data_IF_430710471042
#
_entry.id   IF_430710471042
#
_cell.length_a   1.000
_cell.length_b   1.000
_cell.length_c   1.000
_cell.angle_alpha   90.00
_cell.angle_beta   90.00
_cell.angle_gamma   90.00
#
_symmetry.space_group_name_H-M   'P 1'
#
loop_
_entity.id
_entity.type
_entity.pdbx_description
1 polymer ?
#
# COMPACT_ATOMS: atom_id res chain seq x y z
N UNK A 1 -32.83 43.44 39.67
CA UNK A 1 -33.87 43.81 40.87
C UNK A 1 -34.98 43.29 40.34
N UNK A 2 -35.52 42.02 40.98
CA UNK A 2 -35.20 41.19 42.32
C UNK A 2 -35.43 40.00 41.98
N UNK A 3 -34.71 38.41 42.03
CA UNK A 3 -34.89 37.87 43.04
C UNK A 3 -36.63 37.11 43.49
N UNK A 4 -36.38 36.29 43.66
CA UNK A 4 -36.47 34.58 44.21
C UNK A 4 -37.13 33.04 43.42
N UNK A 5 -36.02 32.46 44.06
CA UNK A 5 -36.87 30.85 44.72
C UNK A 5 -37.80 30.63 44.30
N UNK A 6 -38.23 29.47 43.79
CA UNK A 6 -37.50 27.78 44.36
C UNK A 6 -38.61 26.60 44.99
N UNK A 7 -38.48 25.71 44.18
CA UNK A 7 -38.55 24.37 44.89
C UNK A 7 -38.34 23.27 44.21
N UNK A 8 -37.91 22.18 44.77
CA UNK A 8 -37.70 21.13 44.13
C UNK A 8 -38.96 19.78 44.33
N UNK A 9 -38.77 18.73 43.78
CA UNK A 9 -39.50 17.17 43.52
C UNK A 9 -39.17 16.12 42.77
N UNK A 10 -37.95 15.17 43.36
CA UNK A 10 -38.62 13.95 43.59
C UNK A 10 -38.08 12.75 42.49
N UNK A 11 -37.01 12.14 42.91
CA UNK A 11 -36.73 10.87 42.91
C UNK A 11 -37.87 9.64 42.55
N UNK A 12 -37.67 8.67 41.23
CA UNK A 12 -38.30 7.62 41.34
C UNK A 12 -37.65 6.09 40.73
N UNK A 13 -37.12 5.42 40.73
CA UNK A 13 -36.26 4.28 40.16
C UNK A 13 -36.72 3.54 38.93
N UNK A 14 -36.48 2.75 37.93
CA UNK A 14 -37.20 1.83 37.39
C UNK A 14 -36.23 1.23 36.82
N UNK A 15 -36.68 -0.09 37.58
CA UNK A 15 -36.47 -1.76 36.99
C UNK A 15 -35.34 -2.22 35.74
N UNK A 16 -34.14 -2.54 36.51
CA UNK A 16 -33.46 -3.55 36.34
C UNK A 16 -34.19 -4.81 35.76
N UNK A 17 -33.86 -4.88 34.34
CA UNK A 17 -34.36 -6.59 33.45
C UNK A 17 -33.12 -7.41 32.93
N UNK A 18 -32.76 -8.28 33.81
CA UNK A 18 -31.72 -8.98 33.05
C UNK A 18 -32.38 -10.47 31.81
N UNK A 19 -31.91 -9.77 30.93
CA UNK A 19 -32.07 -11.23 30.77
C UNK A 19 -30.68 -12.43 30.46
N UNK A 20 -31.12 -13.56 30.72
CA UNK A 20 -29.72 -14.89 30.74
C UNK A 20 -29.52 -15.12 29.17
N UNK A 21 -28.70 -16.11 29.33
CA UNK A 21 -27.98 -16.92 27.62
C UNK A 21 -28.59 -17.98 27.76
N UNK A 22 -28.46 -17.67 25.81
CA UNK A 22 -28.86 -19.16 25.20
C UNK A 22 -27.69 -19.38 24.42
N UNK A 23 -26.78 -20.07 24.65
CA UNK A 23 -25.51 -20.88 24.07
C UNK A 23 -26.31 -21.48 22.86
N UNK A 24 -25.81 -21.23 21.84
CA UNK A 24 -25.64 -22.30 20.44
C UNK A 24 -25.03 -23.48 20.05
N UNK A 25 -24.88 -24.68 20.38
CA UNK A 25 -23.84 -25.31 19.85
C UNK A 25 -23.51 -25.06 18.32
N UNK A 26 -22.24 -24.73 18.41
CA UNK A 26 -21.71 -24.74 16.51
C UNK A 26 -21.30 -26.57 16.52
N UNK A 27 -21.43 -26.84 15.54
CA UNK A 27 -20.99 -28.75 15.63
C UNK A 27 -19.72 -28.20 14.50
N UNK A 28 -18.85 -28.88 15.01
CA UNK A 28 -17.26 -29.28 14.50
C UNK A 28 -17.89 -30.51 13.39
N UNK A 29 -16.94 -29.98 12.21
CA UNK A 29 -16.88 -30.51 11.48
C UNK A 29 -16.75 -30.35 9.50
N UNK A 30 -15.17 -30.81 8.69
CA UNK A 30 -15.05 -30.85 7.63
C UNK A 30 -14.95 -29.37 6.88
N UNK A 31 -12.97 -29.29 7.36
CA UNK A 31 -12.08 -28.82 6.38
C UNK A 31 -11.27 -29.70 5.71
N UNK A 32 -11.73 -30.05 4.45
CA UNK A 32 -10.95 -30.69 3.49
C UNK A 32 -9.77 -29.90 3.37
N UNK A 33 -8.64 -30.90 3.47
CA UNK A 33 -7.53 -30.65 2.72
C UNK A 33 -7.84 -30.78 1.04
N UNK A 34 -7.40 -30.04 0.49
CA UNK A 34 -6.78 -30.35 -0.78
C UNK A 34 -4.74 -30.64 -1.07
N UNK A 35 -4.56 -31.61 -0.09
CA UNK A 35 -3.37 -32.16 -0.74
C UNK A 35 -3.35 -32.64 -2.22
N UNK A 36 -2.58 -31.59 -3.01
CA UNK A 36 -2.28 -32.09 -4.16
C UNK A 36 -0.53 -33.20 -3.90
N UNK A 37 -1.08 -34.81 -4.02
CA UNK A 37 -0.17 -35.70 -4.60
C UNK A 37 0.80 -35.37 -5.42
N UNK A 38 1.78 -35.38 -5.27
CA UNK A 38 3.13 -35.35 -6.36
C UNK A 38 3.42 -37.04 -6.00
N UNK A 39 3.27 -37.79 -7.41
CA UNK A 39 3.90 -38.81 -7.81
C UNK A 39 4.80 -39.08 -7.65
N UNK A 40 5.88 -39.91 -6.51
CA UNK A 40 7.23 -40.26 -6.92
C UNK A 40 7.31 -41.84 -7.14
N UNK A 41 7.52 -42.03 -8.10
CA UNK A 41 8.08 -43.30 -9.32
C UNK A 41 9.15 -43.90 -8.59
N UNK A 42 9.90 -44.19 -7.87
CA UNK A 42 11.05 -45.06 -7.51
C UNK A 42 12.10 -45.67 -8.77
N UNK A 43 13.32 -45.47 -8.69
CA UNK A 43 14.32 -45.69 -9.25
C UNK A 43 15.41 -46.47 -8.27
N UNK A 44 15.71 -47.92 -8.03
CA UNK A 44 16.51 -48.33 -6.94
C UNK A 44 17.69 -48.24 -7.97
N UNK A 45 19.09 -48.08 -7.73
CA UNK A 45 20.29 -48.71 -7.68
C UNK A 45 21.29 -48.27 -6.86
N UNK A 46 22.05 -49.10 -5.48
CA UNK A 46 22.74 -49.85 -6.00
C UNK A 46 24.28 -49.76 -5.70
N UNK A 47 24.99 -49.63 -5.54
CA UNK A 47 26.37 -49.43 -4.99
C UNK A 47 27.11 -49.51 -4.09
N UNK A 48 27.74 -50.64 -3.57
CA UNK A 48 28.70 -50.97 -2.64
C UNK A 48 30.09 -50.38 -2.61
N UNK A 49 31.02 -49.65 -1.84
CA UNK A 49 32.32 -50.20 -1.56
C UNK A 49 32.63 -48.54 -0.50
N UNK A 50 33.36 -49.05 0.68
CA UNK A 50 34.85 -49.17 0.78
C UNK A 50 35.44 -47.64 0.70
N UNK A 51 36.21 -47.13 1.79
CA UNK A 51 37.02 -47.34 2.85
C UNK A 51 37.75 -46.63 2.98
N UNK A 52 38.39 -46.32 4.14
CA UNK A 52 40.06 -45.71 3.91
C UNK A 52 40.16 -44.45 5.18
N UNK A 53 40.26 -44.49 6.34
CA UNK A 53 41.05 -44.11 7.02
C UNK A 53 42.52 -42.86 6.73
N UNK A 54 41.94 -41.38 7.64
CA UNK A 54 43.23 -41.16 8.47
C UNK A 54 44.71 -40.76 7.38
N UNK A 55 45.08 -39.21 7.50
CA UNK A 55 46.38 -38.92 7.88
C UNK A 55 46.61 -37.36 7.41
N UNK A 56 46.49 -36.48 8.56
CA UNK A 56 47.56 -35.83 9.22
C UNK A 56 48.40 -35.72 8.15
N UNK A 57 49.08 -33.91 7.79
CA UNK A 57 49.80 -33.44 8.20
C UNK A 57 50.28 -31.85 7.91
N UNK A 58 50.63 -31.16 8.79
CA UNK A 58 51.49 -29.35 8.86
C UNK A 58 51.50 -29.26 7.46
N UNK A 59 52.12 -27.79 7.43
CA UNK A 59 53.20 -27.56 7.23
C UNK A 59 53.46 -25.82 6.12
N UNK A 60 53.21 -24.99 7.33
CA UNK A 60 54.27 -23.70 7.03
C UNK A 60 54.56 -23.52 5.46
N UNK A 61 54.16 -22.32 4.81
CA UNK A 61 54.73 -21.32 3.49
C UNK A 61 54.75 -20.14 3.53
N UNK A 62 54.96 -18.57 3.72
CA UNK A 62 55.29 -17.35 3.58
C UNK A 62 56.14 -17.73 2.27
N UNK A 63 56.26 -17.49 1.32
CA UNK A 63 57.00 -15.55 0.90
C UNK A 63 56.36 -15.14 -0.79
N UNK A 64 56.94 -14.23 -1.05
CA UNK A 64 56.24 -13.40 -1.79
C UNK A 64 56.73 -13.44 -2.82
N UNK A 65 56.37 -12.83 -4.29
CA UNK A 65 57.00 -11.82 -5.19
C UNK A 65 55.80 -11.38 -6.41
N UNK A 66 56.61 -10.09 -6.57
CA UNK A 66 55.86 -9.46 -8.53
C UNK A 66 55.00 -9.11 -8.46
N UNK A 67 55.24 -7.74 -8.10
CA UNK A 67 54.41 -6.64 -9.03
C UNK A 67 54.77 -6.92 -10.78
N UNK A 68 53.77 -6.86 -11.55
CA UNK A 68 53.90 -6.47 -12.84
C UNK A 68 52.82 -4.97 -13.27
N UNK A 69 52.55 -4.20 -13.61
CA UNK A 69 51.54 -3.10 -14.28
C UNK A 69 52.13 -3.40 -15.67
N UNK A 70 51.01 -3.19 -16.89
CA UNK A 70 51.00 -2.45 -17.63
C UNK A 70 49.20 -2.32 -17.86
N UNK A 71 49.55 -0.95 -18.32
CA UNK A 71 48.86 -0.85 -20.00
C UNK A 71 47.88 -1.27 -20.00
N UNK A 72 46.76 0.05 -20.15
CA UNK A 72 45.84 0.56 -20.91
C UNK A 72 45.32 0.28 -22.19
N UNK A 73 44.57 0.02 -22.68
CA UNK A 73 44.20 0.88 -24.33
C UNK A 73 42.87 1.65 -23.48
N UNK A 74 42.42 2.92 -24.57
CA UNK A 74 41.46 3.45 -24.26
C UNK A 74 40.92 2.76 -25.68
N UNK A 75 39.33 2.78 -25.82
CA UNK A 75 38.57 2.73 -26.42
C UNK A 75 37.14 3.77 -26.57
N UNK A 76 37.05 4.57 -27.47
CA UNK A 76 35.40 5.39 -27.77
C UNK A 76 34.73 4.85 -28.51
N UNK A 77 33.50 5.53 -27.86
CA UNK A 77 32.73 5.43 -29.39
C UNK A 77 31.40 4.78 -29.04
N UNK A 78 29.94 5.37 -28.88
CA UNK A 78 28.56 4.61 -28.35
C UNK A 78 27.86 4.94 -28.00
N UNK A 79 27.50 6.13 -28.63
CA UNK A 79 25.90 6.56 -27.56
C UNK A 79 25.19 6.12 -27.92
N UNK A 80 24.03 5.57 -26.97
CA UNK A 80 22.68 5.47 -26.77
C UNK A 80 21.89 6.01 -26.26
N UNK A 81 21.26 6.92 -26.31
CA UNK A 81 19.89 8.26 -25.90
C UNK A 81 19.07 7.42 -25.98
N UNK A 82 18.39 6.54 -25.00
CA UNK A 82 17.48 5.83 -24.66
C UNK A 82 16.30 7.06 -23.90
N UNK A 83 15.55 7.63 -24.58
CA UNK A 83 14.26 8.33 -24.12
C UNK A 83 13.23 7.66 -22.89
N UNK A 84 14.07 8.03 -21.70
CA UNK A 84 12.77 6.98 -20.76
C UNK A 84 11.98 8.93 -20.76
N UNK A 85 10.87 8.70 -21.07
CA UNK A 85 9.73 9.25 -20.99
C UNK A 85 9.28 9.20 -19.38
N UNK A 86 9.90 10.22 -18.24
CA UNK A 86 9.11 10.28 -17.46
C UNK A 86 8.22 11.50 -17.18
N UNK A 87 6.99 11.54 -16.35
CA UNK A 87 6.23 12.47 -16.00
C UNK A 87 6.75 13.58 -15.59
N UNK A 88 6.98 14.70 -16.88
CA UNK A 88 8.37 15.85 -16.29
C UNK A 88 6.60 16.92 -15.84
N UNK A 89 6.87 17.11 -14.48
CA UNK A 89 6.02 18.70 -14.15
C UNK A 89 7.28 19.81 -14.39
N UNK A 90 6.30 20.29 -15.14
CA UNK A 90 7.43 21.90 -15.59
C UNK A 90 6.46 22.67 -13.90
N UNK A 91 7.75 23.61 -13.85
CA UNK A 91 7.17 24.28 -12.73
C UNK A 91 6.81 26.21 -13.59
N UNK A 92 5.48 26.11 -13.07
CA UNK A 92 4.44 27.55 -13.37
C UNK A 92 4.85 28.39 -12.61
N UNK A 93 5.89 29.39 -12.53
CA UNK A 93 5.56 30.25 -11.45
C UNK A 93 4.40 31.12 -11.68
N UNK A 94 3.84 31.12 -10.45
CA UNK A 94 2.95 31.94 -9.91
C UNK A 94 3.14 33.06 -8.84
N UNK A 95 3.64 34.19 -9.80
CA UNK A 95 3.64 35.35 -8.11
C UNK A 95 1.88 36.12 -8.70
N UNK A 96 1.61 36.58 -7.78
CA UNK A 96 0.96 37.37 -7.76
C UNK A 96 -0.91 37.04 -6.99
N UNK A 97 -0.95 37.34 -6.15
CA UNK A 97 -2.71 37.79 -5.48
C UNK A 97 -3.63 37.37 -5.10
N UNK A 98 -3.37 36.16 -4.22
CA UNK A 98 -4.69 35.48 -3.40
C UNK A 98 -5.43 36.59 -2.93
N UNK A 99 -6.37 36.94 -3.56
CA UNK A 99 -7.40 38.35 -3.51
C UNK A 99 -8.10 38.62 -4.16
N UNK A 100 -9.27 37.55 -5.10
CA UNK A 100 -9.89 37.39 -5.74
C UNK A 100 -10.25 35.67 -6.39
N UNK A 101 -11.70 35.45 -5.18
CA UNK A 101 -12.26 34.21 -5.48
C UNK A 101 -13.16 34.99 -6.69
N UNK A 102 -12.85 34.14 -7.56
CA UNK A 102 -13.67 34.03 -9.13
C UNK A 102 -14.39 33.53 -8.70
N UNK A 103 -16.34 33.62 -8.74
CA UNK A 103 -17.15 33.14 -8.57
C UNK A 103 -17.43 32.58 -10.39
N UNK A 104 -17.52 31.26 -10.83
CA UNK A 104 -17.73 30.95 -12.19
C UNK A 104 -19.23 31.26 -12.13
N UNK A 105 -19.48 32.25 -12.48
CA UNK A 105 -20.93 32.33 -13.08
C UNK A 105 -21.25 31.84 -14.46
N UNK A 106 -21.49 30.68 -15.06
CA UNK A 106 -21.75 30.19 -16.31
C UNK A 106 -22.20 28.79 -16.04
N UNK A 107 -23.08 27.65 -14.99
CA UNK A 107 -23.50 26.59 -14.95
C UNK A 107 -24.48 26.65 -16.14
N UNK A 108 -24.67 26.62 -17.08
CA UNK A 108 -25.49 25.97 -17.73
C UNK A 108 -26.09 24.59 -17.70
N UNK A 109 -27.29 23.95 -17.22
CA UNK A 109 -28.13 22.88 -17.26
C UNK A 109 -27.96 22.46 -18.73
N UNK A 110 -26.66 21.91 -19.23
CA UNK A 110 -26.25 20.97 -20.35
C UNK A 110 -26.24 19.45 -19.46
N UNK A 111 -27.33 19.03 -20.05
CA UNK A 111 -27.24 17.38 -19.67
C UNK A 111 -26.36 16.64 -19.80
N UNK A 112 -25.64 16.36 -18.67
CA UNK A 112 -24.39 15.05 -18.38
C UNK A 112 -23.97 14.40 -19.78
N UNK A 113 -22.80 14.20 -20.32
CA UNK A 113 -22.91 13.44 -21.76
C UNK A 113 -23.08 12.01 -21.29
N UNK A 114 -23.70 10.99 -21.88
CA UNK A 114 -24.26 10.02 -21.64
C UNK A 114 -23.06 8.99 -22.01
N UNK A 115 -22.29 7.99 -21.32
CA UNK A 115 -21.35 7.68 -21.33
C UNK A 115 -20.13 7.40 -20.05
N UNK A 116 -19.52 6.35 -19.93
CA UNK A 116 -18.24 6.22 -19.37
C UNK A 116 -16.56 6.43 -19.67
N UNK A 117 -15.88 7.09 -18.36
CA UNK A 117 -14.33 7.13 -18.49
C UNK A 117 -13.53 6.07 -18.90
N UNK A 118 -12.74 5.78 -19.37
CA UNK A 118 -11.52 4.52 -18.78
C UNK A 118 -9.79 5.27 -19.20
N UNK A 119 -8.94 4.90 -18.31
CA UNK A 119 -7.41 5.14 -18.95
C UNK A 119 -6.83 3.77 -18.77
N UNK A 120 -6.69 3.49 -19.93
CA UNK A 120 -6.10 2.05 -20.65
C UNK A 120 -4.64 2.56 -20.62
N UNK A 121 -3.92 2.02 -19.83
CA UNK A 121 -2.19 1.71 -21.09
C UNK A 121 -2.76 0.42 -21.65
N UNK A 122 -1.93 0.76 -22.81
CA UNK A 122 -2.15 -0.50 -24.62
C UNK A 122 -1.86 -1.86 -24.54
N UNK A 123 -1.93 -2.65 -23.10
CA UNK A 123 -1.21 -3.99 -23.50
C UNK A 123 -2.65 -5.11 -23.49
N UNK A 124 -3.56 -4.29 -23.28
CA UNK A 124 -5.16 -5.36 -23.36
C UNK A 124 -5.52 -4.34 -24.94
N UNK A 125 -5.30 -3.53 -25.13
CA UNK A 125 -4.98 -2.90 -26.89
C UNK A 125 -4.12 -3.51 -28.25
N UNK A 126 -3.10 -4.89 -27.28
CA UNK A 126 -2.22 -4.60 -27.94
C UNK A 126 -2.44 -5.84 -29.37
N UNK A 127 -3.72 -5.92 -29.67
CA UNK A 127 -3.82 -6.42 -30.91
C UNK A 127 -3.97 -5.73 -31.48
N UNK A 128 -3.65 -5.12 -32.55
CA UNK A 128 -4.11 -3.81 -33.43
C UNK A 128 -4.33 -4.29 -34.52
N UNK A 129 -4.82 -5.48 -34.83
CA UNK A 129 -5.34 -6.12 -35.93
C UNK A 129 -6.85 -6.50 -35.81
N UNK A 130 -7.15 -7.22 -34.76
CA UNK A 130 -8.53 -7.94 -35.20
C UNK A 130 -9.59 -6.49 -33.93
N UNK A 131 -9.17 -5.55 -33.80
CA UNK A 131 -10.33 -4.78 -32.74
C UNK A 131 -10.29 -3.59 -33.89
N UNK A 132 -9.75 -3.38 -34.77
CA UNK A 132 -10.35 -2.67 -35.81
C UNK A 132 -11.70 -3.20 -36.74
N UNK A 133 -11.84 -4.44 -36.47
CA UNK A 133 -12.54 -4.99 -37.32
C UNK A 133 -14.01 -5.02 -36.79
N UNK A 134 -14.23 -5.16 -35.77
CA UNK A 134 -15.41 -5.41 -35.10
C UNK A 134 -16.70 -4.57 -34.43
N UNK A 135 -16.46 -3.68 -35.48
CA UNK A 135 -17.01 -2.01 -35.89
C UNK A 135 -17.78 -1.55 -33.94
N UNK A 136 -16.81 -1.46 -33.35
CA UNK A 136 -17.29 -0.41 -32.10
C UNK A 136 -16.97 0.60 -31.89
N UNK A 137 -18.15 1.28 -32.22
CA UNK A 137 -18.06 2.80 -32.51
C UNK A 137 -18.12 3.71 -31.64
N UNK A 138 -16.73 3.72 -30.94
CA UNK A 138 -16.51 4.96 -29.98
C UNK A 138 -16.21 6.17 -30.38
N UNK A 139 -15.68 7.12 -30.62
CA UNK A 139 -15.91 8.53 -31.35
C UNK A 139 -14.11 8.80 -31.18
N UNK A 140 -13.15 7.81 -30.52
CA UNK A 140 -11.81 7.63 -30.53
C UNK A 140 -11.47 6.64 -31.72
N UNK A 141 -12.41 5.85 -32.51
CA UNK A 141 -12.09 4.61 -33.46
C UNK A 141 -13.43 5.09 -34.78
N UNK A 142 -13.77 6.37 -34.26
CA UNK A 142 -15.28 6.23 -35.27
C UNK A 142 -15.24 7.47 -35.73
N UNK A 143 -14.20 6.96 -37.38
CA UNK A 143 -14.67 7.97 -38.78
C UNK A 143 -13.80 6.83 -39.38
N UNK A 144 -14.81 6.89 -40.81
CA UNK A 144 -14.82 5.95 -41.74
C UNK A 144 -14.10 6.08 -42.83
N UNK A 145 -12.82 6.29 -42.16
CA UNK A 145 -11.26 6.70 -43.08
C UNK A 145 -9.78 6.09 -42.21
N UNK A 146 -9.16 5.37 -42.35
CA UNK A 146 -8.20 4.66 -42.13
C UNK A 146 -7.18 5.45 -41.32
N UNK A 147 -7.65 5.59 -39.69
CA UNK A 147 -7.07 6.52 -38.79
C UNK A 147 -5.80 6.41 -38.88
N UNK A 148 -4.73 7.84 -39.52
CA UNK A 148 -3.76 8.10 -39.10
C UNK A 148 -3.33 7.86 -37.84
N UNK A 149 -2.26 6.24 -37.83
CA UNK A 149 -1.13 6.58 -36.31
C UNK A 149 -0.98 7.34 -35.53
N UNK A 150 -1.24 8.52 -36.06
CA UNK A 150 -0.82 9.48 -35.20
C UNK A 150 -2.19 10.41 -34.11
N UNK A 151 -3.34 10.38 -35.20
CA UNK A 151 -4.17 10.06 -34.23
C UNK A 151 -4.85 9.07 -33.52
N UNK A 152 -4.41 8.08 -33.22
CA UNK A 152 -4.36 7.35 -32.11
C UNK A 152 -3.38 7.56 -31.51
N UNK A 153 -2.20 7.92 -31.50
CA UNK A 153 -1.31 8.40 -30.81
C UNK A 153 -1.93 10.00 -29.97
N UNK A 154 -2.33 10.38 -30.58
CA UNK A 154 -3.31 11.45 -29.64
C UNK A 154 -3.98 11.45 -28.63
N UNK A 155 -4.77 10.31 -28.54
CA UNK A 155 -5.13 9.20 -27.43
C UNK A 155 -4.67 9.39 -25.99
N UNK A 156 -3.01 8.95 -26.37
CA UNK A 156 -2.26 8.41 -24.86
C UNK A 156 -2.80 9.75 -24.02
N UNK A 157 -3.14 9.43 -22.86
CA UNK A 157 -3.74 9.92 -21.57
C UNK A 157 -4.41 10.56 -21.94
N UNK A 158 -5.90 10.37 -23.00
CA UNK A 158 -7.10 11.28 -22.63
C UNK A 158 -7.74 9.96 -22.34
N UNK A 159 -8.45 10.69 -20.95
CA UNK A 159 -10.17 9.85 -20.76
C UNK A 159 -10.96 9.28 -22.43
N UNK A 160 -11.27 8.46 -22.43
CA UNK A 160 -12.23 7.84 -23.90
C UNK A 160 -13.68 7.61 -23.58
N UNK A 161 -14.32 7.86 -23.79
CA UNK A 161 -15.91 7.97 -23.62
C UNK A 161 -16.06 6.57 -24.04
N UNK A 162 -16.65 5.58 -23.23
CA UNK A 162 -17.33 4.16 -23.61
C UNK A 162 -18.91 3.94 -23.81
N UNK A 163 -19.56 3.20 -24.55
CA UNK A 163 -20.15 2.74 -24.34
C UNK A 163 -21.67 2.63 -23.71
N UNK A 164 -22.81 3.01 -23.10
CA UNK A 164 -23.50 2.75 -22.19
C UNK A 164 -23.68 0.90 -22.04
N UNK A 165 -23.44 0.45 -22.72
CA UNK A 165 -23.76 -0.83 -22.36
C UNK A 165 -22.11 -1.58 -22.50
N UNK A 166 -21.31 -0.83 -22.19
CA UNK A 166 -19.85 -1.22 -21.69
C UNK A 166 -19.95 -1.25 -20.50
N UNK A 167 -20.70 -0.21 -19.15
CA UNK A 167 -20.21 0.12 -18.22
C UNK A 167 -21.74 -0.60 -17.69
N UNK A 168 -22.57 -1.02 -18.01
CA UNK A 168 -23.55 -1.93 -17.54
C UNK A 168 -23.24 -3.78 -17.51
N UNK A 169 -21.90 -4.19 -17.96
CA UNK A 169 -21.11 -5.24 -17.67
C UNK A 169 -19.81 -5.24 -16.27
N UNK A 170 -20.15 -4.11 -15.45
CA UNK A 170 -19.13 -3.41 -13.98
C UNK A 170 -18.08 -2.70 -14.53
N UNK A 171 -18.00 -1.82 -15.31
CA UNK A 171 -17.16 -0.81 -15.33
C UNK A 171 -17.88 0.20 -14.73
N UNK A 172 -17.56 0.67 -13.42
CA UNK A 172 -17.96 2.05 -12.47
C UNK A 172 -17.63 2.93 -13.99
N UNK A 173 -19.32 4.03 -13.70
CA UNK A 173 -18.44 5.20 -14.37
C UNK A 173 -17.67 6.20 -13.39
N UNK A 174 -16.74 6.19 -13.87
CA UNK A 174 -15.40 6.57 -13.12
C UNK A 174 -15.17 7.82 -12.99
N UNK A 175 -15.79 8.38 -11.19
CA UNK A 175 -15.48 9.67 -11.20
C UNK A 175 -14.44 9.95 -11.11
N UNK A 176 -13.88 11.37 -11.51
CA UNK A 176 -12.33 11.50 -11.20
C UNK A 176 -11.50 11.05 -9.91
N UNK A 177 -10.20 10.95 -10.05
CA UNK A 177 -9.76 10.50 -9.21
C UNK A 177 -9.54 11.35 -7.84
N UNK A 178 -10.23 10.85 -6.41
CA UNK A 178 -9.85 11.76 -6.06
C UNK A 178 -8.49 13.32 -4.94
N UNK A 179 -8.73 14.09 -5.41
CA UNK A 179 -7.14 14.90 -5.65
C UNK A 179 -7.18 15.16 -4.08
N UNK A 180 -5.24 14.35 -4.02
CA UNK A 180 -4.71 14.27 -2.64
C UNK A 180 -3.77 15.54 -2.97
N UNK A 181 -3.58 16.66 -2.15
CA UNK A 181 -2.79 17.50 -2.03
C UNK A 181 -1.55 17.06 -1.72
N UNK A 182 -0.62 18.34 -2.10
CA UNK A 182 0.62 18.46 -2.16
C UNK A 182 1.31 19.12 -0.65
N UNK A 183 2.04 18.45 -0.31
CA UNK A 183 2.32 18.40 1.09
C UNK A 183 2.95 19.98 0.90
N UNK A 184 2.45 20.45 2.76
CA UNK A 184 3.03 22.13 3.10
C UNK A 184 3.35 21.68 4.02
N UNK A 185 4.63 21.92 4.66
CA UNK A 185 4.86 22.60 6.01
C UNK A 185 3.51 23.33 6.99
N UNK A 186 3.48 22.00 7.58
CA UNK A 186 2.94 23.23 9.12
C UNK A 186 3.61 23.12 10.24
N UNK A 187 4.66 22.49 10.48
CA UNK A 187 5.12 22.33 12.04
C UNK A 187 6.80 23.20 11.33
N UNK A 188 7.42 23.62 12.49
CA UNK A 188 8.45 23.95 12.80
C UNK A 188 9.67 23.39 12.76
N UNK A 189 10.72 23.70 12.04
CA UNK A 189 11.73 23.05 11.93
C UNK A 189 11.85 21.16 11.35
N UNK A 190 12.73 20.74 11.01
CA UNK A 190 13.13 19.73 10.16
C UNK A 190 12.59 18.30 10.72
N UNK A 191 11.68 17.36 10.82
CA UNK A 191 11.21 16.07 11.22
C UNK A 191 11.51 14.86 10.39
N UNK A 192 11.96 13.98 10.72
CA UNK A 192 11.93 12.65 10.46
C UNK A 192 11.24 11.67 10.32
N UNK A 193 10.72 11.13 9.62
CA UNK A 193 9.78 10.40 10.08
C UNK A 193 10.06 8.84 9.65
N UNK A 194 10.13 7.78 10.28
CA UNK A 194 10.37 6.45 10.33
C UNK A 194 8.73 5.23 10.03
N UNK A 195 8.85 4.88 8.79
CA UNK A 195 7.36 4.46 8.72
C UNK A 195 7.64 2.27 8.00
N UNK A 196 6.91 1.92 8.50
CA UNK A 196 6.53 0.58 8.67
C UNK A 196 5.71 -0.23 7.71
N UNK A 197 5.54 -1.29 6.58
CA UNK A 197 4.68 -2.24 6.02
C UNK A 197 5.34 -3.43 6.41
N UNK A 198 4.30 -3.78 7.19
CA UNK A 198 4.72 -5.58 7.27
C UNK A 198 3.78 -6.25 7.50
N UNK A 199 3.13 -7.29 6.38
CA UNK A 199 2.19 -8.65 6.64
C UNK A 199 3.05 -9.34 7.60
N UNK A 200 2.43 -10.08 8.52
CA UNK A 200 2.77 -10.80 9.92
C UNK A 200 3.12 -12.18 9.32
N UNK A 201 1.84 -12.37 8.75
CA UNK A 201 1.21 -14.05 8.14
C UNK A 201 0.76 -15.07 9.56
N UNK A 202 -0.05 -13.79 9.89
CA UNK A 202 -0.32 -14.63 11.21
C UNK A 202 -0.82 -15.91 11.42
N UNK A 203 -1.52 -16.69 10.75
CA UNK A 203 -2.01 -17.80 11.10
C UNK A 203 -0.69 -18.57 10.76
N UNK A 204 0.24 -18.49 9.88
CA UNK A 204 1.43 -19.66 9.90
C UNK A 204 2.26 -18.85 11.12
N UNK A 205 2.74 -17.93 11.29
CA UNK A 205 3.92 -17.27 12.16
C UNK A 205 3.24 -17.42 13.80
N UNK A 206 2.48 -16.98 13.98
CA UNK A 206 1.97 -17.19 15.64
C UNK A 206 0.89 -18.34 15.98
N UNK A 207 0.18 -18.70 14.84
CA UNK A 207 -0.89 -19.71 15.34
C UNK A 207 -0.10 -20.95 14.99
N UNK A 208 0.79 -21.64 14.33
CA UNK A 208 0.92 -22.83 13.67
C UNK A 208 2.48 -23.02 14.14
N UNK A 209 3.11 -22.03 13.98
CA UNK A 209 4.73 -21.80 14.48
C UNK A 209 5.12 -20.85 16.04
N UNK A 210 4.08 -21.00 16.75
CA UNK A 210 4.23 -19.95 18.11
C UNK A 210 4.94 -18.94 18.07
N UNK A 211 4.88 -18.10 17.38
CA UNK A 211 5.61 -16.94 16.81
C UNK A 211 6.99 -16.91 16.65
N UNK A 212 7.28 -18.31 16.57
CA UNK A 212 8.84 -18.96 16.11
C UNK A 212 10.10 -18.11 17.06
N UNK A 213 9.62 -18.16 18.25
CA UNK A 213 10.74 -17.33 19.13
C UNK A 213 10.83 -16.08 18.93
N UNK A 214 9.54 -15.12 18.68
CA UNK A 214 9.42 -14.14 18.39
C UNK A 214 10.42 -13.34 17.39
N UNK A 215 10.63 -13.73 16.28
CA UNK A 215 11.45 -13.74 14.84
C UNK A 215 11.25 -12.44 14.38
N UNK A 216 9.50 -11.82 14.42
CA UNK A 216 9.44 -10.60 14.10
C UNK A 216 9.26 -9.94 14.29
N UNK A 217 9.05 -9.90 15.62
CA UNK A 217 9.76 -8.61 17.34
C UNK A 217 11.05 -8.14 16.91
N UNK A 218 11.65 -9.75 17.22
CA UNK A 218 13.92 -9.29 17.30
C UNK A 218 14.00 -8.80 15.73
N UNK A 219 12.87 -8.69 14.84
CA UNK A 219 13.36 -8.09 13.34
C UNK A 219 13.20 -6.46 13.68
N UNK A 220 12.05 -6.28 13.96
CA UNK A 220 12.09 -4.92 14.28
C UNK A 220 13.05 -3.97 15.62
N UNK A 221 13.21 -4.82 16.66
CA UNK A 221 13.93 -4.55 17.37
C UNK A 221 15.26 -4.18 16.82
N UNK A 222 16.46 -4.91 16.53
CA UNK A 222 17.24 -4.71 15.76
C UNK A 222 17.34 -3.65 14.67
N UNK A 223 16.00 -3.80 13.65
CA UNK A 223 16.13 -2.41 12.93
C UNK A 223 15.75 -1.11 13.29
N UNK A 224 15.49 -0.96 14.48
CA UNK A 224 15.12 0.43 15.02
C UNK A 224 16.15 0.91 16.08
N UNK A 225 17.25 0.02 15.79
CA UNK A 225 18.48 0.57 16.66
C UNK A 225 19.09 2.14 16.49
N UNK A 226 19.18 2.26 14.92
CA UNK A 226 19.66 3.29 14.60
C UNK A 226 18.67 4.31 14.66
N UNK A 227 17.54 3.84 14.43
CA UNK A 227 16.11 5.37 14.00
C UNK A 227 15.12 4.53 14.37
N UNK A 228 14.30 5.01 15.30
CA UNK A 228 13.42 4.12 15.86
C UNK A 228 11.77 4.57 14.92
N UNK A 229 11.34 3.46 14.82
CA UNK A 229 9.77 3.91 14.17
C UNK A 229 9.11 4.63 14.80
N UNK A 230 8.01 5.37 13.78
CA UNK A 230 6.96 6.50 14.52
C UNK A 230 5.89 5.39 13.92
N UNK A 231 5.71 5.11 12.71
CA UNK A 231 4.33 4.36 13.07
C UNK A 231 4.86 2.97 11.92
N UNK A 232 3.65 1.89 12.38
CA UNK A 232 4.17 0.74 11.37
C UNK A 232 2.25 0.17 11.60
N UNK A 233 2.54 -0.52 10.02
CA UNK A 233 1.08 -0.96 9.59
C UNK A 233 1.84 -2.44 9.15
N UNK A 234 0.45 -3.59 10.30
CA UNK A 234 0.96 -4.56 9.79
C UNK A 234 -0.56 -5.28 9.35
N UNK A 235 -0.81 -6.34 8.47
CA UNK A 235 -1.40 -6.64 7.48
C UNK A 235 -1.63 -7.72 8.58
N UNK A 236 -2.63 -9.08 8.08
CA UNK A 236 -2.61 -10.67 8.96
C UNK A 236 -2.52 -10.41 10.39
N UNK A 237 -3.02 -9.43 10.97
CA UNK A 237 -2.60 -8.99 12.29
C UNK A 237 -3.58 -9.10 13.54
N UNK A 238 -3.68 -10.00 13.97
CA UNK A 238 -4.78 -10.14 15.52
C UNK A 238 -4.25 -9.30 16.63
N UNK A 239 -2.79 -9.46 16.84
CA UNK A 239 -2.56 -9.19 18.19
C UNK A 239 -1.31 -8.13 18.01
N UNK A 240 -1.34 -6.73 17.65
CA UNK A 240 -0.24 -5.95 18.14
C UNK A 240 0.98 -6.27 18.99
N UNK A 241 0.06 -6.44 20.03
CA UNK A 241 1.11 -6.15 21.30
C UNK A 241 1.94 -7.46 21.05
N UNK A 242 1.75 -8.33 20.81
CA UNK A 242 2.70 -9.59 20.64
C UNK A 242 4.04 -9.37 20.00
N UNK A 243 3.44 -8.76 18.85
CA UNK A 243 4.77 -8.65 18.13
C UNK A 243 5.76 -7.39 18.86
N UNK A 244 4.79 -6.40 19.53
CA UNK A 244 5.52 -5.04 20.61
C UNK A 244 6.10 -5.96 20.83
N UNK A 245 5.64 -6.55 22.07
CA UNK A 245 6.64 -7.34 23.59
C UNK A 245 7.46 -8.02 23.01
N UNK A 246 7.86 -9.00 21.69
CA UNK A 246 8.27 -9.85 21.18
C UNK A 246 9.65 -8.55 21.00
N UNK A 247 9.60 -7.22 19.95
CA UNK A 247 10.46 -6.26 20.02
C UNK A 247 10.73 -5.36 21.38
N UNK A 248 10.27 -6.07 22.45
CA UNK A 248 10.41 -4.73 24.03
C UNK A 248 10.04 -2.95 23.38
N UNK A 249 9.29 -3.14 22.78
CA UNK A 249 8.44 -2.01 22.22
C UNK A 249 7.42 -1.22 22.98
N UNK A 250 6.03 -2.21 23.25
CA UNK A 250 4.99 -1.96 23.87
C UNK A 250 4.92 -1.07 25.03
N UNK A 251 6.43 -1.01 25.65
CA UNK A 251 5.69 0.21 26.84
C UNK A 251 6.19 1.53 26.00
N UNK A 252 6.82 2.03 24.84
CA UNK A 252 6.99 3.25 24.03
C UNK A 252 5.91 2.97 22.91
N UNK A 253 4.46 2.80 22.46
CA UNK A 253 3.83 2.40 21.47
C UNK A 253 2.42 2.09 22.02
N UNK A 254 1.50 2.72 21.05
CA UNK A 254 -0.05 2.27 21.44
C UNK A 254 -0.56 1.83 20.14
N UNK A 255 -1.26 0.76 20.04
CA UNK A 255 -1.63 -0.23 18.97
C UNK A 255 -3.00 -1.00 19.35
N UNK A 256 -3.31 -1.07 18.09
CA UNK A 256 -4.78 -1.47 17.84
C UNK A 256 -5.06 -2.59 16.84
N UNK A 257 -6.19 -3.14 16.50
CA UNK A 257 -6.24 -3.84 15.27
C UNK A 257 -7.94 -3.79 14.65
N UNK A 258 -8.15 -4.03 13.63
CA UNK A 258 -9.54 -4.12 13.65
C UNK A 258 -10.23 -5.16 13.11
N UNK A 259 -11.27 -5.18 12.68
CA UNK A 259 -12.53 -6.76 12.29
C UNK A 259 -11.22 -7.63 11.18
N UNK A 260 -10.84 -7.14 10.39
CA UNK A 260 -10.46 -7.34 9.26
C UNK A 260 -8.42 -7.90 9.14
N UNK A 261 -8.13 -8.09 10.48
CA UNK A 261 -6.81 -8.16 10.92
C UNK A 261 -6.05 -7.00 10.35
N UNK A 262 -5.77 -6.34 10.14
CA UNK A 262 -4.74 -5.45 10.09
C UNK A 262 -4.69 -4.01 11.72
N UNK A 263 -3.69 -4.08 11.71
CA UNK A 263 -3.00 -3.68 12.95
C UNK A 263 -2.08 -2.29 12.77
N UNK A 264 -2.12 -1.08 13.79
CA UNK A 264 -1.67 0.07 13.48
C UNK A 264 -0.99 0.30 14.75
N UNK A 265 0.30 0.45 14.72
CA UNK A 265 1.08 1.16 15.96
C UNK A 265 1.82 2.32 15.82
N UNK A 266 1.67 3.48 16.68
CA UNK A 266 2.75 4.39 16.66
C UNK A 266 3.26 4.50 18.06
N UNK A 267 4.52 5.12 17.66
CA UNK A 267 4.97 6.10 18.83
C UNK A 267 4.69 7.22 20.10
N UNK A 268 3.98 6.89 21.04
CA UNK A 268 2.89 7.71 21.79
C UNK A 268 3.70 8.67 22.68
N UNK A 269 5.27 8.39 23.13
CA UNK A 269 5.82 9.06 23.71
C UNK A 269 5.96 10.82 22.58
N UNK A 270 6.51 10.97 21.52
CA UNK A 270 6.23 11.77 20.05
C UNK A 270 5.47 12.14 19.14
N UNK A 271 4.59 11.47 19.18
CA UNK A 271 3.19 11.60 18.68
C UNK A 271 1.94 11.51 19.27
N UNK A 272 0.96 11.85 19.13
CA UNK A 272 -0.35 12.13 19.80
C UNK A 272 -1.38 11.78 18.69
N UNK A 273 -2.58 10.99 19.13
CA UNK A 273 -3.85 10.42 18.17
C UNK A 273 -4.48 11.32 18.59
N UNK A 274 -4.70 12.01 17.35
CA UNK A 274 -6.15 12.64 17.17
C UNK A 274 -7.37 12.27 16.74
N UNK A 275 -7.53 11.66 15.93
CA UNK A 275 -8.40 10.73 15.36
C UNK A 275 -7.72 9.32 14.55
N UNK A 276 -8.93 8.61 14.41
CA UNK A 276 -8.67 7.00 14.06
C UNK A 276 -9.96 6.83 13.33
N UNK A 277 -10.40 5.86 12.78
CA UNK A 277 -10.87 4.71 12.33
C UNK A 277 -10.53 3.98 11.11
N UNK A 278 -11.95 3.63 10.53
CA UNK A 278 -11.68 2.51 9.42
C UNK A 278 -13.07 2.40 8.04
N UNK A 279 -12.69 2.07 7.50
CA UNK A 279 -13.26 1.86 5.83
C UNK A 279 -13.21 0.99 5.08
N UNK A 280 -13.98 0.26 4.59
CA UNK A 280 -14.32 -1.36 3.26
C UNK A 280 -13.94 -0.41 2.06
N UNK A 281 -12.85 -0.72 1.62
CA UNK A 281 -12.45 -0.31 0.68
C UNK A 281 -12.38 -1.00 -0.51
N UNK A 282 -12.69 -2.73 -0.58
CA UNK A 282 -12.48 -3.68 -1.05
C UNK A 282 -13.32 -4.59 -0.74
N UNK A 283 -13.79 -5.95 -1.43
CA UNK A 283 -13.71 -7.49 -1.47
C UNK A 283 -13.22 -8.07 -1.93
N UNK A 284 -12.89 -9.18 -1.70
CA UNK A 284 -12.16 -10.30 -2.41
C UNK A 284 -13.34 -10.90 -3.47
N UNK A 285 -12.50 -11.62 -4.53
CA UNK A 285 -13.55 -12.15 -5.68
C UNK A 285 -13.91 -13.85 -4.79
N UNK A 286 -15.49 -14.46 -5.30
CA UNK A 286 -15.55 -14.99 -4.88
C UNK A 286 -15.35 -16.40 -5.47
N UNK A 287 -13.95 -16.80 -5.00
CA UNK A 287 -13.24 -17.87 -6.07
C UNK A 287 -12.80 -18.78 -4.56
N UNK A 288 -12.75 -20.13 -4.56
CA UNK A 288 -12.67 -20.64 -3.73
C UNK A 288 -10.99 -20.25 -2.81
N UNK A 289 -11.16 -20.59 -1.83
CA UNK A 289 -9.62 -20.32 -1.34
C UNK A 289 -8.89 -18.73 -1.29
N UNK A 290 -9.82 -18.14 -2.09
CA UNK A 290 -9.09 -16.54 -1.95
C UNK A 290 -10.21 -15.27 -1.89
N UNK A 291 -11.44 -16.16 -1.16
CA UNK A 291 -12.43 -15.37 -0.32
C UNK A 291 -12.58 -15.37 0.70
N UNK A 292 -11.76 -13.96 1.62
CA UNK A 292 -11.37 -13.79 3.42
C UNK A 292 -12.44 -12.64 3.35
N UNK A 293 -13.43 -12.56 2.51
CA UNK A 293 -14.44 -11.08 2.62
C UNK A 293 -13.66 -9.85 2.15
N UNK A 294 -14.01 -8.78 3.35
CA UNK A 294 -14.27 -7.56 3.20
C UNK A 294 -12.91 -6.89 3.76
N UNK A 295 -12.24 -6.31 2.61
CA UNK A 295 -10.76 -5.57 2.87
C UNK A 295 -10.82 -3.97 3.03
N UNK A 296 -10.37 -3.61 4.26
CA UNK A 296 -10.47 -2.85 4.78
C UNK A 296 -8.90 -1.19 5.01
N UNK A 297 -9.41 -0.07 4.80
CA UNK A 297 -8.66 0.79 4.93
C UNK A 297 -8.52 1.33 6.08
N UNK A 298 -7.40 1.11 7.04
CA UNK A 298 -7.34 1.51 8.82
C UNK A 298 -6.75 3.33 8.29
N UNK A 299 -6.88 3.86 9.09
CA UNK A 299 -6.51 5.40 9.37
C UNK A 299 -6.31 5.96 10.42
N UNK A 300 -5.34 6.76 10.89
CA UNK A 300 -5.15 7.84 11.85
C UNK A 300 -4.76 8.88 11.65
N UNK A 301 -5.02 10.13 12.35
CA UNK A 301 -4.29 10.96 12.63
C UNK A 301 -3.16 11.37 13.55
N UNK A 302 -1.85 12.31 13.80
CA UNK A 302 -1.17 12.42 14.48
C UNK A 302 -0.83 13.58 14.32
N UNK A 303 -0.64 13.94 15.66
CA UNK A 303 0.29 15.26 16.07
C UNK A 303 1.72 15.09 16.84
N UNK A 304 2.32 15.46 16.17
CA UNK A 304 3.84 15.39 16.53
C UNK A 304 4.36 16.20 17.44
N UNK A 305 4.60 16.08 18.63
CA UNK A 305 3.94 16.77 20.31
C UNK A 305 5.55 17.65 20.19
N UNK A 306 6.20 17.63 19.40
CA UNK A 306 7.35 18.58 19.32
C UNK A 306 7.24 19.74 18.54
N UNK A 307 6.93 19.61 17.18
CA UNK A 307 6.83 20.37 15.95
C UNK A 307 5.19 20.96 15.43
N UNK A 308 4.19 20.19 15.96
CA UNK A 308 2.92 20.28 15.84
C UNK A 308 2.57 20.10 14.35
N UNK A 309 3.80 19.31 13.73
CA UNK A 309 3.75 18.82 12.73
C UNK A 309 2.16 17.44 12.34
N UNK A 310 1.39 17.68 11.90
CA UNK A 310 -0.03 16.86 11.76
C UNK A 310 0.40 15.92 10.57
N UNK A 311 0.48 14.55 10.33
CA UNK A 311 0.22 13.38 9.63
C UNK A 311 -1.19 12.86 9.68
N UNK A 312 -1.14 12.14 8.66
CA UNK A 312 -2.79 11.11 7.97
C UNK A 312 -1.95 9.65 7.52
N UNK A 313 -1.97 8.83 8.86
CA UNK A 313 -0.93 7.28 8.35
C UNK A 313 -2.12 6.54 7.82
N UNK A 314 -2.40 5.70 6.98
CA UNK A 314 -3.25 5.06 6.27
C UNK A 314 -2.65 3.30 6.04
N UNK A 315 -3.01 2.65 6.96
CA UNK A 315 -2.86 0.97 6.34
C UNK A 315 -3.79 0.18 5.97
N UNK A 316 -3.17 -0.52 4.82
CA UNK A 316 -4.27 -1.76 4.02
C UNK A 316 -3.86 -3.05 4.05
N UNK A 317 -5.00 -3.83 3.59
CA UNK A 317 -4.55 -5.28 3.22
C UNK A 317 -5.59 -5.50 2.04
N UNK A 318 -4.79 -5.58 0.87
CA UNK A 318 -5.15 -5.43 -0.32
C UNK A 318 -6.34 -6.91 -0.83
N UNK A 319 -7.09 -6.96 -1.98
CA UNK A 319 -8.02 -7.93 -2.15
C UNK A 319 -7.62 -9.13 -3.07
N UNK A 320 -8.00 -10.35 -2.72
CA UNK A 320 -6.98 -11.32 -3.63
C UNK A 320 -8.22 -11.84 -4.42
N UNK A 321 -8.35 -12.41 -5.58
CA UNK A 321 -7.07 -12.99 -6.29
C UNK A 321 -5.57 -11.56 -6.52
N UNK A 322 -4.30 -11.75 -6.79
CA UNK A 322 -3.40 -10.76 -6.28
C UNK A 322 -3.55 -10.22 -8.27
N UNK A 323 -3.42 -8.93 -7.64
CA UNK A 323 -3.57 -7.53 -8.75
C UNK A 323 -4.85 -7.76 -9.36
N UNK A 324 -6.25 -8.37 -8.85
CA UNK A 324 -7.40 -8.07 -9.59
C UNK A 324 -7.92 -6.70 -9.17
N UNK A 325 -7.64 -6.56 -7.36
CA UNK A 325 -8.45 -5.23 -6.54
C UNK A 325 -9.82 -6.46 -6.47
N UNK A 326 -10.18 -7.57 -6.56
CA UNK A 326 -11.08 -7.98 -5.84
C UNK A 326 -12.50 -8.14 -6.46
N UNK A 327 -13.45 -7.71 -6.32
CA UNK A 327 -14.57 -7.78 -7.25
C UNK A 327 -14.94 -6.13 -7.38
N UNK A 328 -13.90 -5.74 -6.98
CA UNK A 328 -14.80 -4.76 -7.57
C UNK A 328 -13.79 -3.48 -8.41
N UNK A 329 -12.45 -4.36 -8.74
CA UNK A 329 -11.18 -4.13 -9.42
C UNK A 329 -10.87 -3.31 -9.29
N UNK A 330 -9.69 -2.89 -9.69
CA UNK A 330 -8.44 -2.33 -9.12
C UNK A 330 -8.69 -0.25 -9.35
N UNK A 331 -9.38 -0.43 -10.19
CA UNK A 331 -9.73 1.37 -10.28
C UNK A 331 -10.58 1.39 -8.79
N UNK A 332 -11.35 0.55 -8.60
CA UNK A 332 -12.27 1.20 -7.42
C UNK A 332 -11.44 1.01 -6.49
N UNK A 333 -10.76 0.32 -5.85
CA UNK A 333 -10.01 0.22 -4.58
C UNK A 333 -9.34 1.59 -4.79
N UNK A 334 -8.05 1.62 -5.52
CA UNK A 334 -7.31 3.03 -5.89
C UNK A 334 -8.35 4.36 -5.45
N UNK A 335 -9.62 4.46 -6.01
CA UNK A 335 -10.69 5.47 -5.90
C UNK A 335 -10.77 5.23 -4.31
N UNK A 336 -11.30 4.33 -3.73
CA UNK A 336 -11.91 4.36 -2.39
C UNK A 336 -10.45 4.32 -1.22
N UNK A 337 -9.65 4.36 -1.84
CA UNK A 337 -7.97 4.34 -0.94
C UNK A 337 -8.05 5.82 -0.75
N UNK A 338 -8.14 6.64 -2.07
CA UNK A 338 -7.78 7.86 -1.99
C UNK A 338 -8.84 8.53 -1.66
N UNK A 339 -10.18 8.34 -1.70
CA UNK A 339 -11.28 9.16 -1.38
C UNK A 339 -10.94 8.88 0.31
N UNK A 340 -10.82 7.42 0.49
CA UNK A 340 -10.69 7.88 2.36
C UNK A 340 -8.79 9.18 3.05
N UNK A 341 -8.37 9.27 1.77
CA UNK A 341 -7.29 10.04 2.15
C UNK A 341 -7.71 11.62 2.30
N UNK A 342 -8.38 11.46 1.30
CA UNK A 342 -9.21 13.09 0.96
C UNK A 342 -10.09 13.60 2.20
N UNK A 343 -10.95 12.22 2.85
CA UNK A 343 -12.20 12.34 3.77
C UNK A 343 -11.23 12.83 4.93
N UNK A 344 -10.48 12.43 5.06
CA UNK A 344 -9.62 11.72 6.35
C UNK A 344 -8.43 12.93 6.58
N UNK A 345 -7.59 13.06 5.85
CA UNK A 345 -6.41 14.55 5.70
C UNK A 345 -6.82 15.24 6.01
N UNK A 346 -6.31 16.37 5.86
CA UNK A 346 -6.05 17.89 6.23
C UNK A 346 -5.52 18.64 4.52
N UNK A 347 -5.61 19.19 3.81
CA UNK A 347 -4.78 20.49 2.83
C UNK A 347 -3.60 20.21 3.75
N UNK A 348 -2.91 20.14 2.97
CA UNK A 348 -0.97 20.68 3.14
C UNK A 348 -0.43 19.55 3.76
N UNK A 349 -1.30 18.68 4.41
CA UNK A 349 -0.68 17.22 5.51
C UNK A 349 0.18 16.88 4.84
N UNK A 350 1.21 15.79 5.53
CA UNK A 350 1.62 14.69 4.79
C UNK A 350 0.90 13.71 5.08
N UNK A 351 0.88 12.92 4.14
CA UNK A 351 0.31 11.13 3.94
C UNK A 351 1.47 10.07 3.91
N UNK A 352 1.29 9.13 4.88
CA UNK A 352 1.98 7.79 4.27
C UNK A 352 0.82 6.76 4.47
N UNK A 353 1.14 5.96 3.42
CA UNK A 353 -0.02 4.95 3.24
C UNK A 353 0.62 3.79 2.70
N UNK A 354 0.37 2.63 3.88
CA UNK A 354 1.02 1.59 3.86
C UNK A 354 0.54 0.23 3.65
N UNK A 355 0.94 -0.62 3.50
CA UNK A 355 0.26 -2.01 3.25
C UNK A 355 0.95 -3.10 2.32
N UNK A 356 0.41 -4.34 2.14
CA UNK A 356 0.29 -5.33 1.52
C UNK A 356 -0.77 -5.43 0.54
N UNK A 357 -0.40 -4.87 -0.64
CA UNK A 357 -1.78 -4.58 -1.63
C UNK A 357 -2.52 -5.61 -2.11
N UNK A 358 -1.73 -6.48 -2.34
CA UNK A 358 -2.00 -7.91 -3.11
C UNK A 358 -1.97 -7.26 -4.29
N UNK A 359 -1.11 -6.20 -4.36
CA UNK A 359 -1.14 -5.49 -5.91
C UNK A 359 0.69 -5.31 -6.83
N UNK A 360 0.87 -6.35 -7.65
CA UNK A 360 2.20 -5.81 -8.13
C UNK A 360 2.10 -4.42 -8.68
N UNK A 361 3.59 -3.50 -8.78
CA UNK A 361 3.67 -2.58 -8.89
C UNK A 361 3.13 -2.09 -10.43
N UNK A 362 2.62 -2.63 -11.38
CA UNK A 362 1.92 -2.27 -12.91
C UNK A 362 0.55 -2.71 -12.59
N UNK A 363 -0.14 -3.34 -11.55
CA UNK A 363 -1.67 -3.67 -11.07
C UNK A 363 -2.21 -2.30 -11.25
N UNK A 364 -3.20 -2.23 -11.83
CA UNK A 364 -4.35 -1.21 -12.13
C UNK A 364 -4.54 -0.21 -10.67
N UNK A 365 -4.68 -1.31 -9.89
CA UNK A 365 -4.63 -0.53 -8.28
C UNK A 365 -3.09 0.34 -8.05
N UNK A 366 -2.01 -0.17 -8.22
CA UNK A 366 -0.95 0.64 -8.05
C UNK A 366 -0.80 1.96 -8.93
N UNK A 367 -1.44 1.49 -10.17
CA UNK A 367 -1.07 2.48 -11.25
C UNK A 367 -2.07 3.91 -11.05
N UNK A 368 -3.21 3.57 -10.25
CA UNK A 368 -4.15 4.51 -10.08
C UNK A 368 -3.68 5.19 -9.05
N UNK A 369 -3.55 4.45 -7.94
CA UNK A 369 -3.37 5.58 -6.73
C UNK A 369 -1.30 5.91 -7.23
N UNK A 370 -0.91 5.77 -7.96
CA UNK A 370 0.16 6.29 -8.36
C UNK A 370 0.03 7.64 -8.78
N UNK A 371 -0.91 8.26 -9.59
CA UNK A 371 -1.75 9.11 -10.01
C UNK A 371 -1.90 10.33 -8.94
N UNK A 372 -2.46 9.87 -7.43
CA UNK A 372 -2.38 10.55 -5.88
C UNK A 372 -1.35 11.07 -5.67
N UNK A 373 -0.66 9.51 -5.16
CA UNK A 373 0.39 9.23 -4.47
C UNK A 373 1.41 8.94 -4.66
N UNK A 374 3.07 9.61 -4.55
CA UNK A 374 4.22 9.02 -5.14
C UNK A 374 4.68 7.48 -4.44
N UNK A 375 4.87 6.63 -4.99
CA UNK A 375 4.67 5.37 -4.35
C UNK A 375 6.47 5.52 -4.24
N UNK A 376 6.75 5.78 -2.81
CA UNK A 376 8.08 5.59 -2.07
C UNK A 376 9.08 4.69 -1.51
N UNK A 377 7.97 3.17 -1.93
CA UNK A 377 8.78 1.48 -2.03
C UNK A 377 8.13 0.95 -2.39
N UNK A 378 8.45 -0.41 -2.64
CA UNK A 378 7.86 -1.64 -2.85
C UNK A 378 8.99 -2.75 -2.25
N UNK A 379 8.38 -3.69 -1.75
CA UNK A 379 8.77 -4.96 -1.67
C UNK A 379 9.24 -5.63 -2.79
N UNK A 380 9.64 -7.15 -2.52
CA UNK A 380 10.24 -7.90 -3.86
C UNK A 380 9.45 -8.80 -3.69
N UNK A 381 8.94 -9.51 -2.46
CA UNK A 381 8.01 -10.90 -2.87
C UNK A 381 6.61 -10.75 -3.43
N UNK A 382 6.20 -11.75 -3.37
CA UNK A 382 5.38 -11.95 -4.64
C UNK A 382 5.09 -11.01 -5.74
N UNK A 383 6.38 -10.65 -6.30
CA UNK A 383 6.37 -9.58 -7.32
C UNK A 383 6.25 -7.97 -6.59
N UNK A 384 6.38 -7.87 -5.75
CA UNK A 384 6.41 -6.40 -5.27
C UNK A 384 5.12 -5.62 -4.76
N UNK A 385 4.33 -6.80 -4.16
CA UNK A 385 2.73 -6.53 -3.68
C UNK A 385 2.53 -5.56 -1.87
N UNK A 386 3.45 -5.64 -1.63
CA UNK A 386 3.82 -4.55 -0.40
C UNK A 386 4.48 -2.98 -0.72
N UNK A 387 3.48 -2.09 -0.78
CA UNK A 387 4.03 -1.00 -1.21
C UNK A 387 4.13 0.04 0.05
N UNK A 388 4.46 1.37 0.30
CA UNK A 388 4.51 2.54 0.53
C UNK A 388 4.32 3.71 -0.15
N UNK A 389 3.54 4.52 0.10
CA UNK A 389 3.20 5.70 -1.03
C UNK A 389 2.94 7.25 0.01
N UNK A 390 2.99 7.83 -0.40
CA UNK A 390 2.99 9.07 0.01
C UNK A 390 2.70 10.51 -1.08
N UNK A 391 2.25 11.62 -0.25
CA UNK A 391 1.92 12.82 -1.07
C UNK A 391 3.79 13.83 -0.58
N UNK A 392 4.08 13.27 -0.76
CA UNK A 392 5.69 13.70 -0.19
C UNK A 392 6.58 13.89 -2.12
N UNK A 393 7.33 14.85 -2.16
CA UNK A 393 8.17 14.77 -3.44
C UNK A 393 9.02 13.66 -2.87
N UNK A 394 9.71 12.84 -4.06
CA UNK A 394 10.80 12.04 -3.97
C UNK A 394 12.24 12.56 -3.13
N UNK A 395 12.38 13.87 -3.28
CA UNK A 395 13.47 14.31 -2.53
C UNK A 395 13.17 14.54 -0.98
N UNK A 396 12.37 14.38 -0.70
CA UNK A 396 11.97 14.43 0.60
C UNK A 396 12.09 12.80 1.65
N UNK A 397 12.21 11.54 0.30
CA UNK A 397 12.34 10.42 0.74
C UNK A 397 14.15 9.65 1.10
N UNK A 398 14.39 9.87 2.20
CA UNK A 398 16.13 10.30 2.81
C UNK A 398 16.65 8.57 2.76
N UNK A 399 15.51 7.34 3.20
CA UNK A 399 15.82 6.26 3.04
C UNK A 399 14.86 5.21 2.86
N UNK A 400 14.92 3.83 2.07
CA UNK A 400 14.20 3.03 2.02
C UNK A 400 14.71 1.68 1.96
N UNK A 401 13.90 0.80 2.94
CA UNK A 401 14.52 -0.21 3.25
C UNK A 401 14.15 -1.86 2.90
N UNK A 402 14.29 -3.09 2.36
CA UNK A 402 13.80 -4.12 3.01
C UNK A 402 14.92 -4.96 4.31
N UNK A 403 13.97 -5.40 5.13
CA UNK A 403 14.29 -5.65 6.53
C UNK A 403 14.50 -7.09 6.65
N UNK A 404 13.92 -7.72 5.66
CA UNK A 404 13.55 -9.39 5.68
C UNK A 404 12.34 -9.66 6.12
N UNK A 405 12.45 -11.11 6.11
CA UNK A 405 10.81 -11.99 6.27
C UNK A 405 11.04 -11.73 7.96
N UNK A 406 11.57 -11.68 8.68
CA UNK A 406 11.72 -12.31 10.16
C UNK A 406 10.71 -13.27 10.85
N UNK A 407 10.81 -14.20 9.83
CA UNK A 407 9.43 -15.74 10.37
C UNK A 407 8.36 -15.24 9.49
N UNK A 408 7.59 -14.47 8.44
CA UNK A 408 6.78 -14.20 7.73
C UNK A 408 7.06 -14.21 6.67
N UNK A 409 6.33 -14.93 5.10
CA UNK A 409 6.24 -14.78 4.03
C UNK A 409 6.33 -13.94 3.16
N UNK A 410 5.90 -12.72 3.93
CA UNK A 410 6.59 -11.15 3.32
C UNK A 410 7.49 -10.65 3.96
N UNK A 411 8.53 -9.76 3.21
CA UNK A 411 9.45 -8.98 4.12
C UNK A 411 8.64 -7.95 4.42
N UNK A 412 9.33 -7.78 5.95
CA UNK A 412 9.03 -6.02 6.21
C UNK A 412 9.79 -4.93 5.44
N UNK A 413 8.99 -4.02 4.94
CA UNK A 413 9.86 -2.75 4.61
C UNK A 413 9.63 -1.60 5.34
N UNK A 414 10.45 -0.75 4.62
CA UNK A 414 10.37 0.75 5.76
C UNK A 414 10.76 1.57 4.49
N UNK A 415 10.31 3.10 4.91
CA UNK A 415 11.05 3.77 4.47
C UNK A 415 11.20 5.23 5.65
N UNK A 416 12.17 6.03 5.61
CA UNK A 416 12.50 6.98 6.31
C UNK A 416 12.31 8.81 5.54
N UNK A 417 11.10 9.81 6.23
CA UNK A 417 10.98 10.61 5.11
C UNK A 417 11.01 11.96 5.84
N UNK A 418 11.27 12.73 5.32
CA UNK A 418 11.38 14.43 5.92
C UNK A 418 10.60 15.10 5.75
N UNK A 419 10.05 15.63 6.81
CA UNK A 419 9.08 16.78 7.00
C UNK A 419 9.69 18.42 7.39
N UNK A 420 8.80 19.15 7.63
CA UNK A 420 9.36 20.53 8.33
C UNK A 420 9.79 21.12 6.89
N UNK A 421 10.22 22.43 7.10
CA UNK A 421 10.79 23.30 6.27
C UNK A 421 12.72 22.87 6.40
N UNK A 422 13.21 23.09 5.01
CA UNK A 422 14.65 23.02 5.59
C UNK A 422 15.32 24.63 5.80
N UNK A 423 16.05 24.43 6.86
CA UNK A 423 16.84 25.42 7.32
C UNK A 423 17.45 26.07 6.41
#
# INVERSE_FOLDING_TARGET
>A
SDRSEGSAATAGPTAVSAMADTAVPVDDESLLLASSDVHDVGGEAGGKSEGLSATDDSGRGRRPFLRAGFLAPALTAGALVGTLLACRRQPVALTRDAGQVMRLDGESDEEAPKGCCAWGDHTHCAKPWENCQTGLGGSCCSATVAADVKECERCRGEWIVLPQSTCDKGHSLEKPLPYVWNYSSSGEGRLRVRVLSYNLFWWHLFDKNNGEGGSAGKLLKRSAEKTPFDFMGFQECQQPYRVLFDAGMDKDFTAWHTNQNICMAYRKKVWELLKRGEQIVANDQPKPGQNFGQRTGMWARFRHRKTNETVLFVNHHGPLPLSTGGQWGGPSVAYNLLTLVQKHGRKGEPVFMTGDFNSVKTSMTVRQLGCGLHRVFSGVKFGGIDHIFSNLDASRVDSTANLGQGGSDHDAISAVLSLGREN
#
